data_IF_583814234645
#
_entry.id   IF_583814234645
#
_cell.length_a   1.000
_cell.length_b   1.000
_cell.length_c   1.000
_cell.angle_alpha   90.00
_cell.angle_beta   90.00
_cell.angle_gamma   90.00
#
_symmetry.space_group_name_H-M   'P 1'
#
loop_
_entity.id
_entity.type
_entity.pdbx_description
1 polymer ?
#
# COMPACT_ATOMS: atom_id res chain seq x y z
N UNK A 1 21.81 6.98 -3.30
CA UNK A 1 21.16 6.77 -3.86
C UNK A 1 21.71 6.62 -5.35
N UNK A 2 22.74 5.23 -6.12
CA UNK A 2 22.78 4.81 -7.20
C UNK A 2 21.94 5.14 -8.78
N UNK A 3 22.65 6.01 -9.36
CA UNK A 3 22.09 6.38 -10.54
C UNK A 3 21.84 4.93 -11.24
N UNK A 4 20.78 4.59 -12.55
CA UNK A 4 20.71 3.94 -13.51
C UNK A 4 22.28 3.80 -14.39
N UNK A 5 23.29 4.77 -14.11
CA UNK A 5 24.57 5.13 -14.97
C UNK A 5 25.57 4.44 -14.00
N UNK A 6 24.99 3.57 -13.01
CA UNK A 6 26.15 2.91 -12.51
C UNK A 6 26.44 1.47 -12.41
N UNK A 7 25.23 1.27 -13.62
CA UNK A 7 25.04 -0.02 -13.71
C UNK A 7 25.59 -0.08 -15.41
N UNK A 8 25.65 0.63 -16.03
CA UNK A 8 25.83 1.04 -17.02
C UNK A 8 26.99 0.04 -17.86
N UNK A 9 27.25 -1.10 -18.64
CA UNK A 9 27.94 -2.24 -18.93
C UNK A 9 29.05 -1.81 -20.30
N UNK A 10 27.72 -1.46 -21.13
CA UNK A 10 28.37 -1.33 -22.52
C UNK A 10 27.46 -1.10 -23.87
N UNK A 11 27.24 -1.18 -24.96
CA UNK A 11 26.74 -1.65 -25.70
C UNK A 11 27.48 -2.59 -26.82
N UNK A 12 26.24 -3.38 -27.18
CA UNK A 12 26.47 -4.67 -27.85
C UNK A 12 25.42 -3.98 -29.37
N UNK A 13 26.03 -5.12 -30.19
CA UNK A 13 25.00 -5.86 -31.55
C UNK A 13 24.40 -6.84 -31.16
N UNK A 14 23.26 -7.18 -31.14
CA UNK A 14 22.35 -8.71 -31.04
C UNK A 14 21.63 -8.50 -32.12
N UNK A 15 21.26 -9.56 -32.51
CA UNK A 15 19.73 -10.33 -33.38
C UNK A 15 19.07 -10.18 -32.82
N UNK A 16 17.43 -9.64 -32.91
CA UNK A 16 16.39 -9.80 -32.69
C UNK A 16 16.03 -11.12 -32.47
N UNK A 17 16.21 -12.59 -32.78
CA UNK A 17 16.28 -13.82 -32.44
C UNK A 17 16.44 -14.45 -31.03
N UNK A 18 17.75 -13.28 -30.54
CA UNK A 18 18.17 -13.63 -29.54
C UNK A 18 17.70 -12.39 -28.14
N UNK A 19 16.48 -11.70 -28.29
CA UNK A 19 16.30 -10.66 -27.60
C UNK A 19 15.15 -11.20 -27.28
N UNK A 20 14.57 -11.17 -25.55
CA UNK A 20 13.69 -12.19 -24.75
C UNK A 20 13.48 -10.53 -24.13
N UNK A 21 11.83 -10.62 -24.21
CA UNK A 21 11.27 -9.37 -23.35
C UNK A 21 10.99 -9.63 -21.32
N UNK A 22 11.24 -9.18 -20.76
CA UNK A 22 11.55 -9.11 -19.42
C UNK A 22 10.03 -8.58 -18.73
N UNK A 23 9.04 -9.35 -19.05
CA UNK A 23 7.64 -9.29 -18.83
C UNK A 23 6.95 -7.78 -18.81
N UNK A 24 7.67 -6.94 -19.48
CA UNK A 24 6.56 -5.54 -19.54
C UNK A 24 5.29 -5.68 -20.70
N UNK A 25 4.19 -5.70 -20.86
CA UNK A 25 3.33 -5.91 -21.29
C UNK A 25 2.55 -4.31 -22.49
N UNK A 26 4.06 -3.45 -22.46
CA UNK A 26 3.58 -2.25 -23.04
C UNK A 26 4.14 -2.35 -24.84
N UNK A 27 3.98 -1.76 -25.31
CA UNK A 27 4.23 -1.87 -26.65
C UNK A 27 4.35 0.05 -26.68
N UNK A 28 5.93 1.00 -27.00
CA UNK A 28 5.35 2.17 -26.94
C UNK A 28 4.75 2.67 -28.31
N UNK A 29 3.07 3.33 -27.93
CA UNK A 29 2.67 3.46 -28.57
C UNK A 29 2.92 4.02 -30.03
N UNK A 30 3.75 4.33 -30.59
CA UNK A 30 4.25 4.69 -31.80
C UNK A 30 4.67 3.01 -32.61
N UNK A 31 4.29 2.13 -31.92
CA UNK A 31 4.34 0.86 -32.77
C UNK A 31 2.71 0.24 -32.20
N UNK A 32 1.48 0.54 -33.00
CA UNK A 32 0.60 0.03 -33.47
C UNK A 32 0.35 -0.85 -34.71
N UNK A 33 -0.66 -1.33 -34.60
CA UNK A 33 -0.84 -2.34 -35.89
C UNK A 33 -0.58 -1.80 -37.36
N UNK A 34 -0.58 -0.84 -37.52
CA UNK A 34 0.27 0.08 -38.92
C UNK A 34 1.58 0.98 -38.51
N UNK A 35 2.30 0.22 -38.18
CA UNK A 35 3.86 0.54 -38.07
C UNK A 35 4.48 -0.22 -39.44
N UNK A 36 5.55 0.55 -40.05
CA UNK A 36 6.18 0.39 -41.20
C UNK A 36 7.71 -0.35 -41.01
N UNK A 37 7.54 -1.20 -41.83
CA UNK A 37 9.23 -2.13 -41.70
C UNK A 37 10.15 -0.75 -41.57
N UNK A 38 10.06 0.51 -42.50
CA UNK A 38 11.11 1.79 -42.31
C UNK A 38 11.07 1.69 -40.30
N UNK A 39 9.87 1.68 -39.79
CA UNK A 39 9.72 2.92 -38.52
C UNK A 39 10.40 1.66 -37.66
N UNK A 40 10.39 0.23 -37.47
CA UNK A 40 10.87 -0.93 -36.58
C UNK A 40 12.63 -0.84 -37.13
N UNK A 41 13.41 -0.37 -37.83
CA UNK A 41 14.59 -0.35 -38.55
C UNK A 41 15.24 0.61 -37.88
N UNK A 42 14.46 1.83 -38.08
CA UNK A 42 14.68 3.38 -37.44
C UNK A 42 14.77 3.38 -35.75
N UNK A 43 14.15 2.58 -35.39
CA UNK A 43 13.98 2.53 -34.34
C UNK A 43 15.02 1.88 -33.13
N UNK A 44 15.40 0.34 -33.92
CA UNK A 44 15.92 -0.59 -33.71
C UNK A 44 17.60 -0.99 -34.07
N UNK A 45 17.90 0.61 -34.70
CA UNK A 45 19.00 1.22 -35.85
C UNK A 45 19.54 2.20 -34.71
N UNK A 46 18.55 2.94 -33.85
CA UNK A 46 19.00 4.32 -33.14
C UNK A 46 20.00 3.85 -32.22
N UNK A 47 21.41 4.38 -32.33
CA UNK A 47 22.07 4.98 -32.00
C UNK A 47 22.13 5.45 -30.56
N UNK A 48 21.68 6.83 -31.08
CA UNK A 48 20.65 7.76 -29.87
C UNK A 48 20.41 7.37 -28.90
N UNK A 49 19.57 6.08 -28.91
CA UNK A 49 18.11 5.22 -28.15
C UNK A 49 18.29 3.97 -28.87
N UNK A 50 19.36 3.39 -28.24
CA UNK A 50 19.29 2.18 -28.02
C UNK A 50 18.61 0.86 -27.52
N UNK A 51 17.96 -0.01 -27.69
CA UNK A 51 17.31 -1.19 -26.79
C UNK A 51 18.16 -1.00 -25.09
N UNK A 52 17.43 -1.24 -24.10
CA UNK A 52 18.00 -1.53 -22.60
C UNK A 52 17.76 -2.60 -22.66
N UNK A 53 18.95 -3.31 -22.46
CA UNK A 53 19.66 -4.72 -22.29
C UNK A 53 19.85 -4.52 -20.85
N UNK A 54 19.30 -5.84 -20.02
CA UNK A 54 19.57 -6.59 -18.24
C UNK A 54 20.22 -7.55 -18.45
N UNK A 55 21.05 -7.28 -18.06
CA UNK A 55 22.02 -8.80 -17.04
C UNK A 55 22.16 -8.62 -16.21
N UNK A 56 22.18 -9.92 -14.84
CA UNK A 56 22.77 -9.74 -14.23
C UNK A 56 24.35 -10.07 -14.14
N UNK A 57 25.54 -9.63 -13.08
CA UNK A 57 26.43 -9.51 -13.49
C UNK A 57 27.54 -10.83 -13.69
N UNK A 58 26.88 -12.24 -12.82
CA UNK A 58 27.12 -13.27 -13.26
C UNK A 58 27.09 -13.79 -14.13
N UNK A 59 26.16 -13.65 -15.16
CA UNK A 59 25.14 -13.63 -16.47
C UNK A 59 25.97 -13.14 -17.86
N UNK A 60 26.65 -11.65 -17.33
CA UNK A 60 26.99 -10.60 -18.35
C UNK A 60 29.15 -11.46 -18.14
N UNK A 61 29.17 -11.65 -17.05
CA UNK A 61 30.30 -12.31 -17.14
C UNK A 61 30.90 -13.59 -17.54
N UNK A 62 29.71 -14.58 -17.46
CA UNK A 62 29.74 -16.35 -18.58
C UNK A 62 29.84 -15.47 -20.10
N UNK A 63 28.80 -14.65 -20.55
CA UNK A 63 29.06 -14.37 -21.31
C UNK A 63 30.13 -13.83 -22.55
N UNK A 64 30.98 -12.29 -21.57
CA UNK A 64 31.95 -12.02 -21.78
C UNK A 64 33.03 -13.03 -22.08
N UNK A 65 33.21 -13.93 -20.95
CA UNK A 65 34.18 -14.83 -20.90
C UNK A 65 34.34 -15.95 -22.26
N UNK A 66 33.01 -16.15 -22.43
CA UNK A 66 32.27 -17.09 -23.82
C UNK A 66 32.80 -16.25 -25.16
N UNK A 67 32.15 -14.72 -25.52
CA UNK A 67 32.89 -14.21 -26.37
C UNK A 67 34.04 -13.71 -26.51
N UNK A 68 34.76 -14.00 -25.42
CA UNK A 68 36.84 -13.37 -25.47
C UNK A 68 35.76 -11.79 -25.17
N UNK A 69 35.51 -11.64 -24.60
CA UNK A 69 35.76 -9.77 -24.87
C UNK A 69 35.46 -9.40 -23.19
N UNK A 70 36.68 -8.50 -22.86
CA UNK A 70 36.93 -8.11 -21.67
C UNK A 70 35.92 -6.86 -20.80
N UNK A 71 35.59 -6.67 -19.75
CA UNK A 71 34.63 -5.67 -19.33
C UNK A 71 35.23 -4.03 -19.80
N UNK A 72 36.63 -4.10 -19.82
CA UNK A 72 37.30 -3.11 -20.19
C UNK A 72 36.95 -2.70 -21.75
N UNK A 73 36.84 -3.74 -22.66
CA UNK A 73 36.52 -3.54 -24.05
C UNK A 73 34.75 -3.25 -24.26
N UNK A 74 34.27 -4.05 -23.46
CA UNK A 74 32.35 -3.53 -23.43
C UNK A 74 32.38 -2.27 -22.92
N UNK A 75 32.69 -1.85 -21.84
CA UNK A 75 32.77 -0.26 -21.36
C UNK A 75 33.24 0.49 -22.44
N UNK A 76 34.54 0.63 -23.12
CA UNK A 76 34.84 1.35 -24.90
C UNK A 76 33.81 1.91 -26.01
N UNK A 77 32.80 0.12 -25.85
CA UNK A 77 31.82 0.56 -26.44
C UNK A 77 30.60 1.53 -26.40
N UNK A 78 30.51 2.22 -25.44
CA UNK A 78 30.09 3.32 -25.25
C UNK A 78 30.35 4.76 -26.18
N UNK A 79 31.66 4.76 -26.47
CA UNK A 79 32.13 5.86 -27.61
C UNK A 79 32.72 5.23 -28.32
N UNK A 80 33.21 3.89 -28.91
CA UNK A 80 33.29 3.17 -29.95
C UNK A 80 32.06 2.68 -30.93
N UNK A 81 32.47 1.84 -31.49
CA UNK A 81 31.57 0.80 -32.29
C UNK A 81 31.07 -0.48 -31.41
N UNK A 82 29.56 -0.97 -31.40
CA UNK A 82 29.31 -1.78 -30.90
C UNK A 82 29.94 -3.01 -30.71
N UNK A 83 29.72 -3.91 -29.68
CA UNK A 83 30.64 -5.48 -29.47
C UNK A 83 29.63 -6.29 -30.32
N UNK A 84 29.41 -7.26 -30.57
CA UNK A 84 28.70 -8.21 -31.16
C UNK A 84 28.38 -9.31 -30.65
N UNK A 85 27.28 -9.78 -30.10
CA UNK A 85 26.37 -10.80 -29.29
C UNK A 85 25.85 -11.39 -30.55
N UNK A 86 26.45 -12.70 -31.13
CA UNK A 86 25.59 -13.67 -32.28
C UNK A 86 24.96 -14.52 -30.91
N UNK A 87 25.55 -14.68 -29.85
CA UNK A 87 25.21 -15.89 -29.47
C UNK A 87 23.91 -16.21 -28.39
N UNK A 88 24.08 -15.74 -27.30
CA UNK A 88 23.69 -15.61 -26.17
C UNK A 88 22.13 -14.63 -26.05
N UNK A 89 21.26 -15.17 -25.61
CA UNK A 89 20.37 -14.22 -25.19
C UNK A 89 20.18 -13.22 -24.36
N UNK A 90 19.68 -11.98 -24.66
CA UNK A 90 19.53 -10.81 -23.77
C UNK A 90 18.53 -10.45 -23.40
N UNK A 91 17.73 -10.15 -22.03
CA UNK A 91 16.36 -9.56 -21.63
C UNK A 91 16.39 -8.43 -22.25
N UNK A 92 15.20 -7.53 -22.35
CA UNK A 92 15.16 -6.19 -22.60
C UNK A 92 14.05 -5.49 -22.42
N UNK A 93 13.95 -4.10 -22.35
CA UNK A 93 12.98 -3.02 -21.80
C UNK A 93 12.07 -3.06 -22.98
N UNK A 94 11.54 -4.34 -24.04
CA UNK A 94 10.80 -4.43 -24.78
C UNK A 94 9.39 -5.13 -24.88
N UNK A 95 8.30 -4.20 -25.31
CA UNK A 95 7.09 -4.75 -24.77
C UNK A 95 7.40 -6.20 -25.71
N UNK A 96 6.68 -7.41 -25.70
CA UNK A 96 6.69 -8.98 -26.25
C UNK A 96 6.04 -8.89 -27.76
N UNK A 97 5.17 -8.26 -27.41
CA UNK A 97 3.98 -7.71 -28.94
C UNK A 97 4.79 -6.99 -29.66
N UNK A 98 5.76 -5.73 -29.25
CA UNK A 98 6.55 -5.44 -30.10
C UNK A 98 7.93 -6.18 -30.00
N UNK A 99 9.06 -6.98 -29.93
CA UNK A 99 9.59 -7.99 -30.11
C UNK A 99 8.93 -9.06 -31.30
N UNK A 100 7.37 -9.26 -31.25
CA UNK A 100 7.13 -10.17 -32.14
C UNK A 100 6.72 -9.49 -33.37
N UNK A 101 6.18 -8.73 -33.07
CA UNK A 101 5.84 -8.20 -34.44
C UNK A 101 7.45 -7.23 -35.21
N UNK A 102 8.45 -7.10 -34.86
CA UNK A 102 9.62 -7.21 -35.67
C UNK A 102 9.95 -8.13 -36.17
N UNK A 103 10.48 -9.30 -34.83
CA UNK A 103 10.38 -10.40 -35.61
C UNK A 103 10.07 -10.76 -36.80
N UNK A 104 8.45 -10.55 -36.77
CA UNK A 104 7.75 -10.98 -38.37
C UNK A 104 8.30 -10.26 -39.53
N UNK A 105 8.66 -8.66 -39.28
CA UNK A 105 8.58 -7.77 -40.39
C UNK A 105 10.16 -7.81 -40.99
N UNK A 106 11.21 -8.16 -39.59
CA UNK A 106 12.44 -7.63 -40.21
C UNK A 106 12.86 -8.69 -40.16
N UNK A 107 12.47 -10.09 -39.65
CA UNK A 107 13.65 -11.62 -39.29
C UNK A 107 13.94 -11.36 -38.23
N UNK A 108 14.31 -12.83 -37.68
CA UNK A 108 15.28 -13.15 -36.65
C UNK A 108 16.53 -12.76 -36.84
N UNK A 109 17.06 -12.42 -37.91
CA UNK A 109 18.58 -11.73 -38.02
C UNK A 109 19.07 -10.57 -38.25
N UNK A 110 17.99 -9.95 -38.24
CA UNK A 110 18.08 -8.07 -38.12
C UNK A 110 18.62 -7.89 -36.42
N UNK A 111 20.17 -7.05 -37.23
CA UNK A 111 21.13 -7.07 -35.99
C UNK A 111 20.39 -5.21 -34.94
N UNK A 112 19.97 -5.44 -33.88
CA UNK A 112 19.68 -4.00 -33.06
C UNK A 112 20.76 -4.01 -32.27
N UNK A 113 20.72 -2.58 -31.82
CA UNK A 113 21.91 -1.98 -30.81
C UNK A 113 20.78 -1.78 -29.60
N UNK A 114 21.40 -2.52 -28.31
CA UNK A 114 21.22 -2.65 -27.24
C UNK A 114 22.46 -2.38 -26.19
N UNK A 115 22.04 -1.26 -25.40
CA UNK A 115 22.65 -1.18 -24.17
C UNK A 115 22.21 -1.65 -23.05
N UNK A 116 23.22 -2.48 -22.88
CA UNK A 116 24.11 -3.39 -21.41
C UNK A 116 23.79 -2.93 -20.07
N UNK A 117 22.85 -3.31 -19.88
CA UNK A 117 23.06 -2.42 -17.93
C UNK A 117 23.13 -4.12 -17.10
N UNK A 118 24.69 -3.81 -16.40
CA UNK A 118 24.74 -5.30 -15.68
C UNK A 118 24.19 -4.94 -14.16
N UNK A 119 23.18 -5.60 -13.70
CA UNK A 119 22.38 -5.23 -12.51
C UNK A 119 21.79 -6.62 -11.70
N UNK A 120 23.18 -6.21 -10.42
CA UNK A 120 22.71 -7.18 -9.52
C UNK A 120 21.24 -7.81 -9.32
N UNK A 121 20.56 -9.10 -9.54
CA UNK A 121 19.92 -9.40 -8.45
C UNK A 121 19.17 -9.19 -7.38
N UNK A 122 20.10 -8.82 -6.60
CA UNK A 122 20.42 -8.36 -4.83
C UNK A 122 21.18 -6.83 -5.11
N UNK A 123 20.13 -5.79 -5.55
CA UNK A 123 20.20 -4.55 -4.99
C UNK A 123 19.36 -4.07 -3.86
N UNK A 124 19.95 -4.17 -2.41
CA UNK A 124 19.46 -3.57 -1.74
C UNK A 124 18.92 -2.26 -1.57
N UNK A 125 17.55 -2.26 -1.73
CA UNK A 125 17.18 -0.58 -1.75
C UNK A 125 16.58 -0.13 -2.96
N UNK A 126 16.28 -1.34 -3.87
CA UNK A 126 15.73 -1.06 -5.49
C UNK A 126 14.06 -0.79 -5.21
N UNK A 127 13.40 -1.78 -4.60
CA UNK A 127 12.13 -2.29 -3.95
C UNK A 127 11.75 -1.69 -2.69
N UNK A 128 11.03 -0.72 -2.37
CA UNK A 128 10.08 0.10 -1.51
C UNK A 128 9.60 -1.48 -0.90
N UNK A 129 9.63 -1.52 0.52
CA UNK A 129 8.71 -2.02 1.26
C UNK A 129 7.25 -3.08 1.23
N UNK A 130 6.97 -1.53 -0.01
CA UNK A 130 5.57 -1.53 -0.39
C UNK A 130 5.51 -2.16 -1.51
N UNK A 131 6.30 -2.46 -2.35
CA UNK A 131 6.68 -3.42 -3.83
C UNK A 131 6.89 -4.38 -3.55
N UNK A 132 7.32 -5.04 -2.62
CA UNK A 132 8.08 -6.07 -2.32
C UNK A 132 6.97 -6.84 -1.63
N UNK A 133 6.21 -6.34 -0.64
CA UNK A 133 4.77 -6.68 -0.16
C UNK A 133 3.27 -7.10 -1.21
N UNK A 134 3.17 -5.88 -1.95
CA UNK A 134 2.64 -6.20 -3.53
C UNK A 134 2.76 -7.01 -3.96
N UNK A 135 3.73 -7.31 -4.14
CA UNK A 135 4.36 -8.58 -5.19
C UNK A 135 4.24 -9.81 -3.87
N UNK A 136 4.38 -9.99 -3.11
CA UNK A 136 3.96 -11.22 -2.42
C UNK A 136 2.13 -11.32 -2.09
N UNK A 137 1.99 -10.34 -1.94
CA UNK A 137 0.13 -10.46 -2.28
C UNK A 137 -0.45 -11.40 -3.33
N UNK A 138 0.39 -10.90 -4.62
CA UNK A 138 -0.09 -10.62 -6.02
C UNK A 138 0.23 -12.11 -6.27
N UNK A 139 1.25 -12.55 -6.34
CA UNK A 139 1.90 -14.49 -6.10
C UNK A 139 1.89 -15.42 -5.31
N UNK A 140 0.84 -14.84 -4.18
CA UNK A 140 1.02 -15.73 -3.05
C UNK A 140 0.28 -16.90 -3.21
N UNK A 141 -0.82 -17.07 -4.01
CA UNK A 141 -2.20 -18.43 -4.07
C UNK A 141 -1.41 -18.96 -5.70
N UNK A 142 -0.87 -18.18 -6.75
CA UNK A 142 -0.14 -18.44 -7.88
C UNK A 142 1.28 -18.98 -8.07
N UNK A 143 2.06 -18.22 -7.20
CA UNK A 143 3.49 -18.97 -7.03
C UNK A 143 4.23 -18.90 -5.57
N UNK A 144 4.02 -19.77 -5.15
CA UNK A 144 4.53 -19.39 -3.56
C UNK A 144 5.54 -19.82 -3.41
N UNK A 145 6.38 -20.06 -4.31
CA UNK A 145 7.70 -20.06 -4.16
C UNK A 145 8.13 -18.73 -4.47
N UNK A 146 8.00 -18.37 -5.61
CA UNK A 146 8.28 -17.21 -6.12
C UNK A 146 8.21 -16.29 -4.95
N UNK A 147 6.60 -15.75 -4.47
CA UNK A 147 6.41 -14.94 -3.04
C UNK A 147 7.33 -14.80 -1.90
N UNK A 148 7.71 -16.07 -1.99
CA UNK A 148 8.72 -16.57 -0.50
C UNK A 148 10.17 -15.63 -0.74
N UNK A 149 10.25 -16.25 -2.24
CA UNK A 149 11.83 -15.07 -2.69
C UNK A 149 11.51 -13.81 -2.81
N UNK A 150 10.20 -13.06 -2.89
CA UNK A 150 10.20 -11.66 -2.19
C UNK A 150 10.10 -11.61 -1.02
N UNK A 151 9.57 -12.43 -0.18
CA UNK A 151 9.42 -12.30 1.02
C UNK A 151 10.89 -11.76 1.85
N UNK A 152 11.97 -12.99 0.99
CA UNK A 152 12.81 -12.60 1.85
C UNK A 152 14.11 -11.63 1.52
N UNK A 153 13.23 -10.88 0.79
CA UNK A 153 14.07 -9.47 0.40
C UNK A 153 13.90 -8.28 1.63
N UNK A 154 13.06 -8.88 2.41
CA UNK A 154 11.96 -7.90 3.73
C UNK A 154 13.47 -8.37 4.86
N UNK A 155 13.68 -7.33 5.20
CA UNK A 155 14.24 -7.37 6.98
C UNK A 155 13.98 -8.77 7.62
N UNK A 156 14.18 -9.06 8.68
CA UNK A 156 13.49 -10.50 9.12
C UNK A 156 12.84 -10.21 10.58
N UNK A 157 12.64 -9.11 10.85
CA UNK A 157 11.63 -8.04 11.45
C UNK A 157 10.20 -7.64 10.80
N UNK A 158 10.47 -7.44 9.57
CA UNK A 158 9.57 -6.92 8.25
C UNK A 158 8.80 -8.14 8.35
N UNK A 159 9.76 -8.80 7.52
CA UNK A 159 9.33 -10.09 7.23
C UNK A 159 8.11 -11.03 7.93
N UNK A 160 8.12 -10.94 9.21
CA UNK A 160 7.42 -11.49 11.01
C UNK A 160 6.20 -10.87 10.57
N UNK A 161 6.11 -9.22 10.54
CA UNK A 161 5.25 -8.43 10.63
C UNK A 161 4.54 -8.61 8.93
N UNK A 162 4.52 -9.08 7.97
CA UNK A 162 4.08 -9.72 7.09
C UNK A 162 3.31 -10.63 6.97
N UNK A 163 4.39 -12.12 7.81
CA UNK A 163 3.60 -13.24 8.30
C UNK A 163 2.17 -13.69 9.19
N UNK A 164 2.77 -12.03 9.88
CA UNK A 164 1.59 -12.10 10.64
C UNK A 164 -0.23 -11.51 10.26
N UNK A 165 0.57 -10.36 9.66
CA UNK A 165 -1.01 -10.41 8.37
C UNK A 165 -1.27 -11.64 7.30
N UNK A 166 -0.49 -12.47 7.02
CA UNK A 166 -0.78 -14.02 6.28
C UNK A 166 -2.03 -14.58 7.13
N UNK A 167 -2.14 -14.34 8.51
CA UNK A 167 -2.85 -15.12 9.60
C UNK A 167 -4.13 -14.72 9.56
N UNK A 168 -4.70 -13.73 9.05
CA UNK A 168 -5.71 -12.74 8.85
C UNK A 168 -6.34 -12.82 7.71
N UNK A 169 -7.04 -13.32 7.28
CA UNK A 169 -7.87 -14.09 5.64
C UNK A 169 -8.51 -12.89 5.50
N UNK A 170 -9.08 -11.71 6.11
CA UNK A 170 -9.80 -10.97 5.84
C UNK A 170 -9.28 -9.66 5.59
N UNK A 171 -8.06 -9.57 6.60
CA UNK A 171 -7.28 -8.90 6.37
C UNK A 171 -5.99 -8.53 4.67
N UNK A 172 -5.79 -9.73 4.45
CA UNK A 172 -4.69 -9.96 3.65
C UNK A 172 -5.89 -9.78 2.51
N UNK A 173 -7.08 -10.48 1.96
CA UNK A 173 -8.46 -10.50 1.18
C UNK A 173 -8.42 -8.81 0.95
N UNK A 174 -8.75 -7.81 1.89
CA UNK A 174 -8.56 -6.57 1.89
C UNK A 174 -7.16 -5.61 1.00
N UNK A 175 -6.53 -6.46 1.40
CA UNK A 175 -5.14 -5.72 0.56
C UNK A 175 -4.98 -6.21 -0.02
N UNK A 176 -5.05 -7.05 -1.08
CA UNK A 176 -4.61 -7.95 -2.15
C UNK A 176 -5.91 -7.39 -3.06
N UNK A 177 -7.25 -6.62 -2.65
CA UNK A 177 -7.78 -6.17 -3.22
C UNK A 177 -6.97 -4.32 -3.94
N UNK A 178 -6.53 -4.15 -2.86
CA UNK A 178 -5.62 -2.32 -3.48
C UNK A 178 -4.54 -3.13 -3.51
N UNK A 179 -4.19 -3.97 -3.87
CA UNK A 179 -3.05 -4.55 -4.89
C UNK A 179 -2.49 -4.32 -6.35
N UNK A 180 -3.87 -3.94 -7.10
CA UNK A 180 -4.29 -3.23 -7.89
C UNK A 180 -3.49 -1.99 -8.79
N UNK A 181 -3.30 -1.14 -7.43
CA UNK A 181 -2.78 0.11 -8.02
C UNK A 181 -1.51 0.45 -7.14
N UNK A 182 -0.30 0.68 -8.10
CA UNK A 182 0.75 -0.13 -7.61
C UNK A 182 1.27 1.48 -7.01
N UNK A 183 0.93 2.62 -7.02
CA UNK A 183 1.58 3.83 -6.53
C UNK A 183 1.00 4.48 -5.03
N UNK A 184 0.05 3.63 -4.78
CA UNK A 184 -0.69 3.74 -3.37
C UNK A 184 0.19 2.78 -2.47
N UNK A 185 1.83 1.84 -2.85
CA UNK A 185 1.43 0.76 -2.23
C UNK A 185 3.34 1.42 -1.75
N UNK A 186 3.58 3.15 -2.47
CA UNK A 186 5.02 3.02 -1.98
C UNK A 186 4.86 3.59 -0.36
N UNK A 187 3.95 4.00 0.13
CA UNK A 187 3.75 4.59 1.06
C UNK A 187 4.03 3.59 2.77
N UNK A 188 3.64 2.14 2.36
CA UNK A 188 3.63 1.07 3.67
C UNK A 188 4.36 1.30 4.59
N UNK A 189 4.18 1.42 5.73
CA UNK A 189 4.87 1.12 7.02
C UNK A 189 5.16 -0.14 7.88
N UNK A 190 5.84 -0.86 7.22
CA UNK A 190 6.04 -2.43 7.51
C UNK A 190 5.74 -2.02 9.13
N UNK A 191 7.04 -1.61 9.31
CA UNK A 191 7.80 -1.15 10.94
C UNK A 191 6.68 -1.33 11.87
N UNK A 192 5.17 -0.52 11.45
CA UNK A 192 4.28 -0.21 12.43
C UNK A 192 3.04 -1.47 12.39
N UNK A 193 3.13 -2.68 11.61
CA UNK A 193 2.39 -3.47 11.44
C UNK A 193 2.20 -4.39 12.96
N UNK A 194 2.82 -4.38 13.59
CA UNK A 194 2.86 -5.54 14.82
C UNK A 194 2.14 -4.79 16.09
N UNK A 195 2.03 -3.01 15.73
CA UNK A 195 1.81 -2.31 16.51
C UNK A 195 0.47 -2.29 16.22
N UNK A 196 -0.35 -1.94 15.16
CA UNK A 196 -1.82 -1.89 14.89
C UNK A 196 -2.11 -3.54 15.00
N UNK A 197 -1.35 -4.85 14.50
CA UNK A 197 -2.15 -5.62 14.88
C UNK A 197 -2.32 -6.30 16.16
N UNK A 198 -1.54 -5.38 16.90
CA UNK A 198 -1.88 -5.47 18.90
C UNK A 198 -2.98 -4.62 19.03
N UNK A 199 -3.27 -3.90 18.35
CA UNK A 199 -4.78 -3.20 18.49
C UNK A 199 -5.87 -4.00 18.88
N UNK A 200 -5.59 -5.26 18.22
CA UNK A 200 -7.26 -5.95 17.92
C UNK A 200 -8.41 -5.06 17.13
N UNK A 201 -8.24 -4.47 16.48
CA UNK A 201 -9.35 -3.74 15.55
C UNK A 201 -9.47 -4.28 14.55
N UNK A 202 -9.19 -5.48 13.90
CA UNK A 202 -9.23 -6.44 12.61
C UNK A 202 -10.16 -5.49 11.91
N UNK A 203 -11.70 -5.64 12.35
CA UNK A 203 -12.66 -5.37 11.38
C UNK A 203 -12.39 -3.90 10.95
N UNK A 204 -11.78 -3.07 11.61
CA UNK A 204 -11.72 -1.81 11.42
C UNK A 204 -10.65 -1.39 10.69
N UNK A 205 -9.62 -2.11 10.54
CA UNK A 205 -8.46 -2.32 9.72
C UNK A 205 -8.94 -2.97 8.28
N UNK A 206 -9.99 -3.97 8.11
CA UNK A 206 -10.49 -4.65 6.88
C UNK A 206 -10.81 -3.17 6.27
N UNK A 207 -11.87 -2.55 7.03
CA UNK A 207 -12.98 -1.95 6.77
C UNK A 207 -12.69 -0.62 5.62
N UNK A 208 -11.40 -0.21 6.50
CA UNK A 208 -10.01 0.97 5.75
C UNK A 208 -9.65 0.60 5.12
N UNK A 209 -8.84 -0.21 4.52
CA UNK A 209 -8.47 -1.63 3.41
C UNK A 209 -9.69 -1.22 2.32
N UNK A 210 -10.87 -1.92 2.57
CA UNK A 210 -11.32 -1.62 1.81
C UNK A 210 -12.19 -0.39 1.48
N UNK A 211 -12.36 0.57 2.57
CA UNK A 211 -12.57 1.74 1.82
C UNK A 211 -12.03 2.82 0.87
N UNK A 212 -10.41 2.14 0.98
CA UNK A 212 -9.11 2.36 -0.25
C UNK A 212 -9.88 1.90 -1.61
N UNK A 213 -10.07 0.32 -1.47
CA UNK A 213 -10.26 -0.27 -2.42
C UNK A 213 -11.53 0.40 -3.17
N UNK A 214 -12.45 0.88 -2.61
CA UNK A 214 -13.53 1.05 -3.10
C UNK A 214 -13.47 2.82 -3.68
N UNK A 215 -12.81 3.48 -2.88
CA UNK A 215 -12.93 4.94 -3.41
C UNK A 215 -12.11 5.22 -4.59
N UNK A 216 -10.75 4.48 -4.73
CA UNK A 216 -9.89 4.38 -5.75
C UNK A 216 -10.46 3.49 -7.21
N UNK A 217 -11.11 2.37 -7.00
CA UNK A 217 -11.96 1.80 -8.04
C UNK A 217 -12.98 2.13 -8.44
N UNK A 218 -14.19 2.34 -7.61
CA UNK A 218 -15.73 2.55 -8.10
C UNK A 218 -15.85 3.89 -7.94
N UNK A 219 -15.01 5.01 -7.24
CA UNK A 219 -15.31 6.29 -7.75
C UNK A 219 -14.15 7.05 -8.44
N UNK A 220 -12.98 6.82 -8.17
CA UNK A 220 -11.98 7.80 -8.63
C UNK A 220 -12.15 7.20 -10.10
N UNK A 221 -11.91 5.82 -10.18
CA UNK A 221 -11.44 4.87 -11.70
C UNK A 221 -13.20 4.47 -12.66
N UNK A 222 -13.86 5.20 -11.83
CA UNK A 222 -15.34 5.10 -12.29
C UNK A 222 -15.66 5.46 -13.70
N UNK A 223 -15.76 4.36 -14.79
CA UNK A 223 -16.14 4.60 -16.29
C UNK A 223 -14.95 5.09 -17.57
N UNK A 224 -13.77 4.51 -16.44
CA UNK A 224 -12.38 4.34 -16.94
C UNK A 224 -11.78 2.91 -16.95
N UNK A 225 -11.39 2.65 -18.57
CA UNK A 225 -10.67 1.49 -18.38
C UNK A 225 -9.85 0.72 -16.98
N UNK A 226 -10.07 -0.36 -16.74
CA UNK A 226 -9.47 -1.05 -15.62
C UNK A 226 -8.23 -1.34 -15.35
N UNK A 227 -7.64 -1.42 -16.93
CA UNK A 227 -6.24 -1.28 -16.85
C UNK A 227 -5.13 -0.19 -16.16
N UNK A 228 -6.03 1.40 -16.67
CA UNK A 228 -5.40 2.25 -15.65
C UNK A 228 -5.45 2.14 -14.55
N UNK A 229 -5.50 1.48 -13.70
CA UNK A 229 -5.34 1.15 -12.55
C UNK A 229 -4.23 0.78 -12.36
N UNK A 230 -3.47 0.11 -12.73
CA UNK A 230 -1.32 -0.01 -12.98
C UNK A 230 -1.09 1.21 -13.18
N UNK A 231 -1.43 2.12 -14.05
CA UNK A 231 -0.98 3.22 -14.71
C UNK A 231 -0.54 4.64 -13.58
N UNK A 232 -1.66 4.03 -12.34
CA UNK A 232 -1.36 5.27 -10.88
C UNK A 232 -0.18 4.93 -10.36
N UNK A 233 0.65 6.14 -10.56
CA UNK A 233 2.15 6.38 -10.14
C UNK A 233 1.88 6.89 -8.59
N UNK A 234 2.77 6.55 -8.04
CA UNK A 234 3.18 7.24 -6.59
C UNK A 234 3.05 8.76 -6.27
N UNK A 235 3.71 9.55 -7.39
CA UNK A 235 3.36 11.33 -7.17
C UNK A 235 2.18 11.44 -6.83
N UNK A 236 0.99 10.65 -7.99
CA UNK A 236 -0.38 11.15 -8.39
C UNK A 236 -1.38 10.48 -7.21
N UNK A 237 -0.42 9.41 -6.82
CA UNK A 237 -1.06 8.89 -5.51
C UNK A 237 -1.05 10.21 -4.24
N UNK A 238 0.55 10.55 -4.05
CA UNK A 238 0.51 11.29 -2.48
C UNK A 238 0.20 12.27 -3.17
N UNK A 239 0.24 13.14 -4.45
CA UNK A 239 -0.65 14.66 -5.00
C UNK A 239 -2.23 14.35 -4.25
N UNK A 240 -3.19 13.23 -4.08
CA UNK A 240 -4.11 13.67 -4.46
C UNK A 240 -4.77 13.12 -2.53
N UNK A 241 -4.11 11.70 -1.89
CA UNK A 241 -4.16 11.76 -0.53
C UNK A 241 -4.22 12.80 0.25
N UNK A 242 -5.41 12.51 1.52
CA UNK A 242 -5.71 13.71 2.28
C UNK A 242 -6.04 15.06 1.61
N UNK A 243 -6.58 15.06 0.42
CA UNK A 243 -7.29 15.85 -0.27
C UNK A 243 -8.55 16.16 0.11
N UNK A 244 -9.59 16.67 0.17
CA UNK A 244 -11.46 16.96 0.23
C UNK A 244 -11.54 17.24 -0.72
N UNK A 245 -11.90 16.78 -1.85
CA UNK A 245 -11.60 18.12 -3.07
C UNK A 245 -13.30 18.40 -2.82
N UNK A 246 -14.29 17.94 -2.53
CA UNK A 246 -15.70 18.79 -3.18
C UNK A 246 -15.59 19.33 -2.08
N UNK A 247 -14.95 19.73 -0.70
CA UNK A 247 -15.49 20.61 0.27
C UNK A 247 -14.35 21.56 0.12
N UNK A 248 -13.32 21.16 -0.46
CA UNK A 248 -11.93 22.70 -0.45
C UNK A 248 -11.70 23.06 -1.71
N UNK A 249 -12.08 24.67 -1.96
CA UNK A 249 -11.85 25.05 -3.21
C UNK A 249 -9.61 25.21 -3.18
N UNK A 250 -9.49 25.35 -2.27
CA UNK A 250 -8.34 25.00 -2.60
C UNK A 250 -7.33 23.92 -2.83
N UNK A 251 -7.92 23.04 -2.45
CA UNK A 251 -7.62 21.69 -2.85
C UNK A 251 -8.38 21.21 -4.34
N UNK A 252 -9.62 21.52 -4.71
CA UNK A 252 -10.06 21.63 -6.49
C UNK A 252 -9.05 22.61 -7.02
N UNK A 253 -8.73 23.29 -6.89
CA UNK A 253 -7.75 24.45 -8.00
C UNK A 253 -6.06 23.81 -7.86
N UNK A 254 -5.96 23.18 -6.71
CA UNK A 254 -4.45 22.48 -6.64
C UNK A 254 -4.19 20.94 -7.55
N UNK A 255 -5.87 20.42 -7.80
CA UNK A 255 -5.81 19.26 -8.25
C UNK A 255 -6.02 19.65 -9.95
N UNK A 256 -6.57 20.95 -10.14
CA UNK A 256 -6.96 20.83 -11.32
C UNK A 256 -5.64 21.66 -12.56
N UNK A 257 -4.94 22.53 -11.48
CA UNK A 257 -3.71 22.60 -11.82
C UNK A 257 -2.52 21.48 -12.38
N UNK A 258 -2.87 20.42 -11.11
CA UNK A 258 -2.23 19.33 -11.62
C UNK A 258 -2.56 18.43 -12.55
N UNK A 259 -3.87 18.31 -12.97
CA UNK A 259 -4.21 17.40 -13.82
C UNK A 259 -3.87 18.17 -15.46
N UNK A 260 -3.97 19.48 -15.57
CA UNK A 260 -2.86 20.68 -16.93
C UNK A 260 -1.96 20.56 -17.18
N UNK A 261 -1.29 20.24 -15.82
CA UNK A 261 0.08 20.39 -15.96
C UNK A 261 0.85 19.28 -16.51
N UNK A 262 -0.29 18.21 -16.42
CA UNK A 262 0.11 16.52 -16.51
C UNK A 262 0.78 15.93 -15.82
N UNK A 263 1.40 16.68 -14.12
CA UNK A 263 1.82 15.94 -13.19
C UNK A 263 1.00 15.27 -12.65
N UNK A 264 -0.56 15.07 -12.89
CA UNK A 264 -1.16 13.88 -12.05
C UNK A 264 -1.91 12.85 -13.44
N UNK A 265 -1.37 11.40 -12.77
CA UNK A 265 -1.60 10.87 -13.59
C UNK A 265 -0.72 10.82 -15.08
N UNK A 266 0.32 10.84 -14.98
CA UNK A 266 1.83 10.79 -16.57
C UNK A 266 1.34 10.30 -16.83
N UNK A 267 1.05 8.38 -16.74
CA UNK A 267 1.39 7.84 -17.14
C UNK A 267 -0.39 7.11 -18.12
N UNK A 268 -1.13 8.31 -18.05
CA UNK A 268 -2.36 7.93 -18.60
C UNK A 268 -2.61 9.28 -19.67
N UNK A 269 -2.23 8.97 -20.85
CA UNK A 269 -2.39 9.81 -22.17
C UNK A 269 -3.50 9.99 -22.75
N UNK A 270 -4.61 9.61 -22.58
CA UNK A 270 -5.68 9.93 -22.99
C UNK A 270 -6.68 10.89 -22.36
N UNK A 271 -7.11 12.23 -22.99
CA UNK A 271 -7.62 13.02 -22.49
C UNK A 271 -9.08 12.85 -22.33
N UNK A 272 -10.06 12.15 -22.70
CA UNK A 272 -10.77 11.35 -22.26
C UNK A 272 -10.94 10.94 -20.95
N UNK A 273 -10.24 9.85 -20.89
CA UNK A 273 -9.65 9.56 -19.14
C UNK A 273 -9.20 10.10 -18.32
N UNK A 274 -8.48 10.56 -18.76
CA UNK A 274 -8.25 12.50 -17.95
C UNK A 274 -8.91 13.47 -17.47
N UNK A 275 -9.96 13.63 -18.24
CA UNK A 275 -10.87 14.57 -18.10
C UNK A 275 -12.30 13.69 -17.07
N UNK A 276 -12.36 12.50 -16.98
CA UNK A 276 -13.22 11.63 -16.52
C UNK A 276 -12.78 11.25 -15.10
N UNK A 277 -11.62 10.99 -14.68
CA UNK A 277 -10.54 10.94 -13.74
C UNK A 277 -10.87 12.53 -12.66
N UNK A 278 -10.57 13.51 -13.54
CA UNK A 278 -10.77 15.07 -13.17
C UNK A 278 -12.04 15.28 -12.23
N UNK A 279 -12.89 14.36 -13.22
CA UNK A 279 -15.07 15.11 -12.53
C UNK A 279 -14.86 14.13 -11.38
N UNK A 280 -14.65 12.53 -11.14
CA UNK A 280 -14.52 11.85 -10.23
C UNK A 280 -14.11 12.23 -9.23
N UNK A 281 -12.86 12.37 -9.40
CA UNK A 281 -11.83 13.08 -8.45
C UNK A 281 -12.61 14.51 -7.46
N UNK A 282 -13.09 15.57 -8.04
CA UNK A 282 -13.68 16.79 -8.07
C UNK A 282 -15.08 16.67 -7.40
N UNK A 283 -15.72 15.49 -7.67
CA UNK A 283 -17.00 15.19 -7.08
C UNK A 283 -17.03 14.10 -6.00
N UNK A 284 -15.78 13.62 -5.18
CA UNK A 284 -15.60 12.51 -4.13
C UNK A 284 -15.97 13.41 -2.87
N UNK A 285 -16.86 13.16 -2.21
CA UNK A 285 -17.28 13.61 -0.77
C UNK A 285 -16.79 13.15 -0.08
N UNK A 286 -15.38 13.28 0.47
CA UNK A 286 -14.87 12.73 1.36
C UNK A 286 -12.94 12.70 1.50
N UNK A 287 -12.18 12.37 2.15
CA UNK A 287 -10.48 12.69 2.47
C UNK A 287 -10.52 11.27 1.45
N UNK A 288 -9.72 11.56 0.48
CA UNK A 288 -8.98 10.98 -0.28
C UNK A 288 -7.82 9.54 -0.10
N UNK A 289 -8.46 8.36 0.52
CA UNK A 289 -8.05 7.29 1.42
C UNK A 289 -6.25 6.78 0.20
N UNK A 290 -5.75 6.42 1.34
CA UNK A 290 -4.59 6.06 1.55
C UNK A 290 -4.00 4.99 2.01
N UNK A 291 -2.78 3.74 1.30
CA UNK A 291 -1.77 3.44 2.82
C UNK A 291 -1.38 4.66 3.82
N UNK A 292 -1.10 5.80 3.29
CA UNK A 292 -0.52 6.39 4.20
C UNK A 292 -1.39 6.97 5.22
N UNK A 293 -3.00 7.26 4.67
CA UNK A 293 -3.80 7.82 5.56
C UNK A 293 -4.30 6.79 6.33
N UNK A 294 -4.22 5.25 6.11
CA UNK A 294 -4.41 4.40 6.78
C UNK A 294 -3.38 4.45 8.33
N UNK A 295 -2.25 4.66 8.00
CA UNK A 295 -1.01 4.26 9.02
C UNK A 295 -1.49 6.19 9.99
N UNK A 296 -1.54 6.77 9.65
CA UNK A 296 -1.91 8.15 10.51
C UNK A 296 -3.26 7.79 11.26
N UNK A 297 -4.52 7.39 10.39
CA UNK A 297 -5.04 7.24 11.06
C UNK A 297 -4.96 5.97 12.29
N UNK A 298 -4.42 4.93 12.22
CA UNK A 298 -4.30 3.93 12.76
C UNK A 298 -3.41 4.25 14.11
N UNK A 299 -2.52 5.53 13.88
CA UNK A 299 -1.63 5.67 15.16
C UNK A 299 -2.57 6.33 16.30
N UNK A 300 -4.32 6.87 15.70
CA UNK A 300 -5.46 7.62 16.67
C UNK A 300 -5.57 6.33 17.14
N UNK A 301 -6.46 5.56 16.42
CA UNK A 301 -6.97 4.20 16.90
C UNK A 301 -6.73 3.42 17.94
N UNK A 302 -5.37 3.29 17.58
CA UNK A 302 -4.28 2.15 18.88
C UNK A 302 -4.38 3.23 20.02
N UNK A 303 -4.50 3.68 20.21
CA UNK A 303 -4.75 4.92 21.74
C UNK A 303 -6.34 4.67 22.08
N UNK A 304 -6.98 4.76 21.38
CA UNK A 304 -8.25 4.20 21.73
C UNK A 304 -8.94 3.17 22.18
N UNK A 305 -8.02 1.97 21.19
CA UNK A 305 -7.97 0.50 21.54
C UNK A 305 -7.34 -0.31 22.59
N UNK A 306 -6.28 0.66 23.49
CA UNK A 306 -5.40 0.42 24.17
C UNK A 306 -6.41 0.95 25.71
N UNK A 307 -6.89 2.04 25.53
CA UNK A 307 -7.68 2.62 26.55
C UNK A 307 -8.69 1.47 26.94
N UNK A 308 -9.27 1.19 25.81
CA UNK A 308 -10.70 0.21 25.95
C UNK A 308 -10.37 -1.24 26.40
N UNK A 309 -9.20 -2.08 25.75
CA UNK A 309 -8.16 -2.86 26.35
C UNK A 309 -7.80 -3.14 27.93
N UNK A 310 -7.08 -1.92 28.52
CA UNK A 310 -7.14 -1.52 29.62
C UNK A 310 -7.84 -1.10 30.56
N UNK A 311 -9.05 -0.40 30.67
CA UNK A 311 -10.37 -0.17 31.74
C UNK A 311 -11.80 -1.10 31.01
N UNK A 312 -11.74 -1.31 29.79
CA UNK A 312 -13.47 -1.78 29.64
C UNK A 312 -13.52 -3.12 29.13
N UNK A 313 -12.23 -3.90 28.67
CA UNK A 313 -12.29 -5.07 28.24
C UNK A 313 -11.64 -6.17 29.19
N UNK A 314 -12.91 -7.21 29.41
CA UNK A 314 -12.08 -8.07 30.28
C UNK A 314 -11.73 -9.20 29.29
N UNK A 315 -10.16 -9.53 29.29
CA UNK A 315 -9.94 -10.82 29.21
C UNK A 315 -10.17 -12.34 29.25
N UNK A 316 -11.06 -12.72 28.20
CA UNK A 316 -12.15 -13.96 28.79
C UNK A 316 -10.92 -15.17 28.09
N UNK A 317 -10.47 -16.61 29.31
CA UNK A 317 -9.68 -18.02 28.67
C UNK A 317 -9.81 -18.06 27.32
N UNK A 318 -8.57 -17.91 26.64
CA UNK A 318 -8.93 -18.83 25.00
C UNK A 318 -8.77 -20.36 25.48
N UNK A 319 -9.19 -21.03 24.84
CA UNK A 319 -9.42 -22.82 25.09
C UNK A 319 -7.81 -22.30 24.36
N UNK A 320 -6.99 -23.47 25.40
CA UNK A 320 -5.41 -23.87 25.34
C UNK A 320 -5.92 -24.06 24.37
N UNK A 321 -5.68 -24.07 22.86
CA UNK A 321 -5.61 -24.94 21.48
C UNK A 321 -4.83 -25.96 22.06
N UNK A 322 -4.84 -27.54 21.86
CA UNK A 322 -3.93 -28.44 22.09
C UNK A 322 -3.31 -28.17 20.93
N UNK A 323 -1.88 -28.51 21.29
CA UNK A 323 -0.56 -28.10 20.17
C UNK A 323 -1.19 -29.31 19.35
N UNK A 324 -1.18 -29.02 17.88
CA UNK A 324 -0.03 -30.27 16.95
C UNK A 324 -0.99 -29.91 15.72
N UNK A 325 -2.17 -29.22 15.26
CA UNK A 325 -2.64 -29.43 13.69
C UNK A 325 -3.64 -27.81 14.13
N UNK A 326 -4.00 -27.06 14.99
CA UNK A 326 -5.03 -26.41 14.02
C UNK A 326 -4.53 -24.89 13.94
N UNK A 327 -5.17 -24.36 12.39
CA UNK A 327 -4.21 -22.86 11.91
C UNK A 327 -3.93 -21.97 13.19
N UNK A 328 -3.14 -20.96 13.46
CA UNK A 328 -3.30 -20.03 14.61
C UNK A 328 -4.26 -19.38 14.39
N UNK A 329 -5.08 -19.57 15.32
CA UNK A 329 -6.35 -18.88 15.24
C UNK A 329 -6.43 -17.47 15.71
N UNK A 330 -7.07 -16.88 14.65
CA UNK A 330 -6.88 -15.21 14.20
C UNK A 330 -7.37 -14.80 16.10
N UNK A 331 -6.83 -13.88 16.47
CA UNK A 331 -7.03 -13.54 17.74
C UNK A 331 -8.57 -12.88 18.33
N UNK A 332 -9.06 -13.32 18.96
CA UNK A 332 -10.16 -12.26 19.07
C UNK A 332 -10.21 -11.31 19.07
N UNK A 333 -11.74 -10.00 18.15
CA UNK A 333 -11.23 -8.77 18.09
C UNK A 333 -11.94 -8.12 19.47
N UNK A 334 -11.45 -6.80 19.29
CA UNK A 334 -11.49 -6.20 21.03
C UNK A 334 -13.34 -5.63 20.81
N UNK A 335 -13.72 -5.63 19.44
CA UNK A 335 -14.97 -5.73 19.55
C UNK A 335 -15.79 -6.90 19.47
N UNK A 336 -15.63 -7.83 18.95
CA UNK A 336 -16.33 -9.10 19.71
C UNK A 336 -16.21 -9.60 20.75
N UNK A 337 -14.57 -9.30 21.69
CA UNK A 337 -15.09 -9.52 22.70
C UNK A 337 -15.57 -8.44 23.82
N UNK A 338 -16.17 -7.09 23.19
CA UNK A 338 -17.01 -6.42 24.00
C UNK A 338 -18.36 -6.72 23.58
N UNK A 339 -18.67 -6.93 22.52
CA UNK A 339 -19.87 -6.90 22.23
C UNK A 339 -20.34 -7.82 23.04
N UNK A 340 -20.15 -8.98 23.88
CA UNK A 340 -20.28 -9.96 24.68
C UNK A 340 -20.79 -9.46 25.78
N UNK A 341 -20.20 -8.22 26.63
CA UNK A 341 -20.36 -7.85 27.48
C UNK A 341 -21.67 -6.53 27.26
N UNK A 342 -21.91 -6.45 25.86
CA UNK A 342 -22.87 -5.06 25.50
C UNK A 342 -24.60 -6.25 25.81
N UNK A 343 -25.31 -5.50 26.10
CA UNK A 343 -26.80 -5.98 26.23
C UNK A 343 -27.52 -6.59 27.41
N UNK A 344 -26.40 -7.07 28.25
CA UNK A 344 -26.76 -8.25 29.29
C UNK A 344 -27.38 -7.31 30.57
N UNK A 345 -26.94 -6.14 30.62
CA UNK A 345 -27.99 -5.60 31.58
C UNK A 345 -28.99 -4.62 31.26
N UNK A 346 -30.33 -4.69 31.47
CA UNK A 346 -31.46 -3.93 31.23
C UNK A 346 -31.49 -2.47 32.57
N UNK A 347 -32.31 -1.55 32.23
CA UNK A 347 -32.37 -1.02 31.14
C UNK A 347 -31.18 -0.72 30.13
N UNK A 348 -30.80 -0.70 28.58
CA UNK A 348 -29.90 0.01 27.88
C UNK A 348 -30.52 1.08 27.56
N UNK A 349 -30.16 2.08 28.65
CA UNK A 349 -30.36 3.52 28.62
C UNK A 349 -29.75 3.62 27.02
N UNK A 350 -31.08 4.01 26.15
CA UNK A 350 -30.84 4.32 24.68
C UNK A 350 -30.39 5.74 24.71
N UNK A 351 -28.83 5.98 25.39
CA UNK A 351 -28.31 7.39 25.37
C UNK A 351 -27.10 7.23 24.61
N UNK A 352 -26.93 8.40 23.56
CA UNK A 352 -25.51 8.33 22.80
C UNK A 352 -25.42 10.03 23.57
N UNK A 353 -23.89 10.01 23.53
CA UNK A 353 -23.29 11.27 23.48
C UNK A 353 -23.08 11.93 22.52
N UNK A 354 -23.71 13.26 22.23
CA UNK A 354 -23.52 13.93 21.39
C UNK A 354 -22.65 15.08 21.80
N UNK A 355 -22.27 15.42 22.13
CA UNK A 355 -21.23 16.34 22.81
C UNK A 355 -20.30 16.33 24.18
N UNK A 356 -19.41 16.51 24.63
CA UNK A 356 -18.81 15.89 26.05
C UNK A 356 -19.57 16.10 27.36
N UNK A 357 -19.86 15.58 27.60
CA UNK A 357 -20.58 14.76 28.73
C UNK A 357 -21.90 15.26 28.52
N UNK A 358 -22.93 15.33 27.12
CA UNK A 358 -24.13 16.02 26.98
C UNK A 358 -24.64 14.66 25.82
N UNK A 359 -25.78 13.66 26.94
CA UNK A 359 -26.75 12.75 26.33
C UNK A 359 -27.78 12.86 25.77
N UNK A 360 -28.28 12.11 24.30
CA UNK A 360 -29.58 11.98 23.94
C UNK A 360 -30.33 10.68 23.94
N UNK A 361 -31.13 10.80 24.11
CA UNK A 361 -31.83 9.59 24.28
C UNK A 361 -32.48 9.25 22.86
N UNK A 362 -32.43 8.12 22.31
CA UNK A 362 -32.13 7.82 20.58
C UNK A 362 -33.78 7.16 20.83
N UNK A 363 -34.54 6.70 19.90
CA UNK A 363 -35.83 6.09 19.97
C UNK A 363 -35.02 4.58 19.17
N UNK A 364 -34.17 4.19 17.88
CA UNK A 364 -33.57 3.07 17.70
C UNK A 364 -32.43 2.63 18.66
N UNK A 365 -32.58 1.60 19.14
CA UNK A 365 -31.13 1.02 20.08
C UNK A 365 -30.19 1.07 19.45
N UNK A 366 -28.61 1.54 20.07
CA UNK A 366 -27.77 1.30 19.65
C UNK A 366 -27.26 -0.51 18.82
N UNK A 367 -26.27 -0.81 17.91
CA UNK A 367 -26.24 -1.74 17.54
C UNK A 367 -24.84 -2.19 18.33
N UNK A 368 -24.12 -3.00 18.66
CA UNK A 368 -23.09 -3.82 19.18
C UNK A 368 -21.56 -2.40 18.79
N UNK A 369 -21.82 -2.71 17.54
CA UNK A 369 -21.16 -1.72 16.39
C UNK A 369 -20.99 0.01 16.68
N UNK A 370 -21.82 0.64 16.65
CA UNK A 370 -22.39 1.38 17.21
C UNK A 370 -22.26 1.88 18.63
N UNK A 371 -22.38 1.22 19.44
CA UNK A 371 -22.22 1.26 20.91
C UNK A 371 -20.26 1.80 21.28
N UNK A 372 -19.98 0.32 20.81
CA UNK A 372 -18.73 0.52 20.37
C UNK A 372 -17.57 1.42 20.23
N UNK A 373 -18.36 1.86 18.92
CA UNK A 373 -17.63 3.11 18.23
C UNK A 373 -18.04 4.67 18.91
N UNK A 374 -19.12 4.84 20.11
CA UNK A 374 -19.39 5.53 21.12
C UNK A 374 -18.16 5.34 22.24
N UNK A 375 -17.62 4.22 22.67
CA UNK A 375 -16.65 4.03 23.42
C UNK A 375 -15.50 4.94 23.19
N UNK A 376 -15.27 4.09 21.75
CA UNK A 376 -13.99 4.54 21.01
C UNK A 376 -13.42 6.05 20.71
N UNK A 377 -14.65 6.62 20.63
CA UNK A 377 -14.88 8.08 20.52
C UNK A 377 -14.59 8.75 21.77
N UNK A 378 -15.50 8.34 23.12
CA UNK A 378 -15.42 8.60 24.47
C UNK A 378 -13.87 8.59 24.80
N UNK A 379 -13.24 7.77 24.63
CA UNK A 379 -11.17 6.97 25.30
C UNK A 379 -10.52 8.14 24.46
N UNK A 380 -11.08 8.52 22.94
CA UNK A 380 -10.10 8.73 22.58
C UNK A 380 -10.34 10.08 22.58
N UNK A 381 -11.37 11.44 23.13
CA UNK A 381 -11.52 12.80 23.57
C UNK A 381 -10.70 12.90 24.87
N UNK A 382 -10.72 11.70 25.84
CA UNK A 382 -10.32 11.88 27.11
C UNK A 382 -8.82 10.99 26.99
N UNK A 383 -7.72 11.12 25.56
CA UNK A 383 -6.72 10.22 26.20
C UNK A 383 -5.95 10.61 26.65
N UNK A 384 -5.42 11.95 27.01
CA UNK A 384 -4.51 11.80 27.49
C UNK A 384 -4.65 11.90 29.24
N UNK A 385 -5.66 12.09 29.22
CA UNK A 385 -6.29 11.71 31.01
C UNK A 385 -5.97 10.18 31.34
N UNK A 386 -6.20 9.85 29.92
CA UNK A 386 -6.41 8.27 30.17
C UNK A 386 -5.20 7.26 29.88
N UNK A 387 -4.50 7.67 29.51
CA UNK A 387 -3.01 6.87 28.99
C UNK A 387 -1.86 8.29 29.16
N UNK A 388 -0.70 7.28 28.41
CA UNK A 388 0.12 7.83 29.11
C UNK A 388 0.96 8.64 27.73
N UNK A 389 0.15 8.67 26.68
CA UNK A 389 0.29 9.12 25.04
C UNK A 389 0.09 10.70 24.73
N UNK A 390 1.05 12.07 24.51
CA UNK A 390 0.77 12.85 25.00
C UNK A 390 0.21 13.29 23.35
N UNK A 391 -0.43 14.71 23.69
CA UNK A 391 -1.30 15.45 22.20
C UNK A 391 -0.13 15.65 21.68
N UNK A 392 0.26 15.29 20.24
CA UNK A 392 0.89 16.24 19.00
C UNK A 392 0.33 17.86 19.01
N UNK A 393 1.64 18.53 18.79
CA UNK A 393 1.02 20.19 19.06
C UNK A 393 1.43 20.22 17.62
N UNK A 394 0.44 21.09 17.13
CA UNK A 394 0.53 21.49 15.52
C UNK A 394 1.86 23.02 15.84
N UNK A 395 1.92 23.28 16.81
CA UNK A 395 3.21 24.70 17.02
C UNK A 395 4.23 23.90 18.60
N UNK A 396 5.03 24.36 18.56
CA UNK A 396 6.25 24.12 19.24
C UNK A 396 5.14 25.06 20.96
N UNK A 397 4.92 24.45 22.06
CA UNK A 397 4.81 25.45 23.06
C UNK A 397 4.19 24.40 24.30
N UNK A 398 3.42 24.65 25.32
CA UNK A 398 3.84 24.18 26.36
C UNK A 398 2.51 22.71 26.27
N UNK A 399 3.48 21.82 26.60
CA UNK A 399 2.91 20.40 25.82
C UNK A 399 1.84 19.85 27.16
N UNK A 400 0.72 18.97 26.76
CA UNK A 400 -0.03 18.60 28.10
C UNK A 400 0.49 17.69 28.40
N UNK A 401 0.74 17.78 29.87
CA UNK A 401 1.02 16.17 30.71
C UNK A 401 0.19 15.23 30.27
N UNK A 402 0.50 14.11 29.99
CA UNK A 402 -0.72 12.66 29.12
C UNK A 402 -0.36 11.89 31.19
N UNK A 403 -1.59 11.82 31.81
CA UNK A 403 -1.57 11.06 32.94
C UNK A 403 -2.58 10.02 32.98
N UNK A 404 -2.73 9.24 33.85
CA UNK A 404 -4.05 8.06 33.55
C UNK A 404 -4.77 9.07 35.37
N UNK A 405 -5.76 9.41 35.30
CA UNK A 405 -6.58 9.89 36.62
C UNK A 405 -7.61 8.88 36.54
N UNK A 406 -8.23 9.36 37.69
CA UNK A 406 -9.89 8.34 38.10
C UNK A 406 -10.28 9.00 38.10
N UNK A 407 -11.08 9.92 37.62
CA UNK A 407 -11.98 11.12 37.24
C UNK A 407 -12.20 10.73 36.12
N UNK A 408 -11.25 10.85 35.18
CA UNK A 408 -11.88 10.50 33.58
C UNK A 408 -11.94 9.17 32.95
N UNK A 409 -11.29 8.30 33.94
CA UNK A 409 -11.88 6.45 34.04
C UNK A 409 -13.33 6.33 35.04
N UNK A 410 -13.64 7.00 36.05
CA UNK A 410 -14.90 6.95 36.37
C UNK A 410 -16.11 7.24 34.84
N UNK A 411 -15.95 8.45 34.76
CA UNK A 411 -16.48 9.00 33.35
C UNK A 411 -16.46 8.23 32.33
N UNK A 412 -15.55 7.54 31.76
CA UNK A 412 -14.76 6.14 30.97
C UNK A 412 -16.12 5.11 31.16
N UNK A 413 -16.07 4.70 32.06
CA UNK A 413 -16.72 3.85 33.02
C UNK A 413 -18.34 4.02 32.87
N UNK A 414 -18.68 4.91 33.04
CA UNK A 414 -20.50 5.70 33.27
C UNK A 414 -20.55 5.56 31.84
N UNK A 415 -20.00 6.35 31.10
CA UNK A 415 -20.25 6.43 29.48
C UNK A 415 -20.32 5.00 28.94
N UNK A 416 -19.19 3.29 29.21
CA UNK A 416 -19.50 2.64 29.13
C UNK A 416 -21.07 1.61 29.57
N UNK A 417 -21.65 2.02 30.79
CA UNK A 417 -22.54 2.01 31.21
C UNK A 417 -24.01 2.16 30.39
N UNK A 418 -23.80 3.24 30.03
CA UNK A 418 -24.91 4.26 29.78
C UNK A 418 -25.61 4.13 28.16
N UNK A 419 -24.34 3.41 28.04
CA UNK A 419 -24.61 2.30 26.35
C UNK A 419 -24.65 0.89 26.45
N UNK A 420 -25.22 0.39 27.41
CA UNK A 420 -25.60 -0.88 27.86
C UNK A 420 -24.38 -2.11 28.11
N UNK A 421 -22.71 -1.26 28.41
CA UNK A 421 -21.76 -2.82 28.33
C UNK A 421 -21.82 -2.34 29.89
N UNK A 422 -21.67 -3.36 29.76
CA UNK A 422 -21.25 -4.17 31.63
C UNK A 422 -20.46 -5.18 31.78
N UNK A 423 -19.26 -5.08 32.88
CA UNK A 423 -18.25 -6.38 33.15
C UNK A 423 -17.88 -5.88 34.91
N UNK A 424 -17.07 -6.54 35.01
CA UNK A 424 -16.47 -6.34 36.36
C UNK A 424 -15.74 -5.29 36.36
N UNK A 425 -14.61 -4.95 35.24
CA UNK A 425 -13.91 -3.46 35.19
C UNK A 425 -15.17 -2.31 35.01
N UNK A 426 -16.00 -2.20 34.58
CA UNK A 426 -16.54 -1.06 34.89
C UNK A 426 -17.19 -1.00 35.65
N UNK A 427 -17.58 -2.13 36.66
CA UNK A 427 -18.50 -2.05 38.44
C UNK A 427 -17.10 -1.24 38.96
N UNK A 428 -15.92 -1.55 38.84
CA UNK A 428 -15.01 -1.13 39.64
C UNK A 428 -14.32 0.11 39.43
N UNK A 429 -14.88 0.50 38.03
CA UNK A 429 -15.12 1.94 37.57
C UNK A 429 -15.71 2.74 38.08
N UNK A 430 -16.68 2.34 38.65
CA UNK A 430 -17.87 3.42 38.79
C UNK A 430 -17.75 3.82 40.07
N UNK A 431 -17.29 2.99 40.74
CA UNK A 431 -16.57 3.17 42.60
C UNK A 431 -15.48 3.78 42.49
N UNK A 432 -15.10 4.37 41.27
CA UNK A 432 -13.84 5.37 41.42
C UNK A 432 -14.47 6.72 42.02
N UNK A 433 -13.26 7.61 42.68
CA UNK A 433 -13.69 9.05 43.32
C UNK A 433 -14.02 9.69 42.15
N UNK A 434 -15.12 10.55 42.04
CA UNK A 434 -15.34 12.07 41.18
C UNK A 434 -14.71 13.21 41.36
N UNK A 435 -14.35 13.34 42.56
CA UNK A 435 -13.93 14.83 42.81
C UNK A 435 -12.24 14.67 42.45
N UNK A 436 -11.90 15.66 42.65
CA UNK A 436 -10.52 16.59 42.45
C UNK A 436 -9.52 15.94 44.25
#
# INVERSE_FOLDING_TARGET
>A
MTSLSDYLAGVMRVPLGLLTSEGFSECPAAFSDGASVSDFERFLGNRDQPITGILSPKRLDEILDRLVITRQQLQQSLTQDPLSNSQFKIDCLLGQHCLKKAKELLGQSHECIVRIYSIPPELPGRYSDGEICRQVLLLHQQQPSLAQKWLERLSAGKRKHVTMVFHRDEIWSAMRQVAVFPGLWHDIKLGNWAKHLAAHIDEQITTYWRHIYRVWNDVIFNGVDPSLRQCLDASSARSLQFMAPAWSKKDQEAIREKMKNGTLFCNISSEEDRSRLLRNILAFEGVIPSILTFHENMRYLTVGAKILERYIEVKRPTEKAKPALAPLKTPESLLSNLAQDWGQHLPVLNLVECTEGRYQSIHTPLQALGAFVQLMLAALRSFPLLSSETPLQDIKGIGMNAFADAKSRSRLCKMASSIGFWNKKIEKGLELPDQE
#
